data_IF_087879321245
#
_entry.id   IF_087879321245
#
_cell.length_a   1.000
_cell.length_b   1.000
_cell.length_c   1.000
_cell.angle_alpha   90.00
_cell.angle_beta   90.00
_cell.angle_gamma   90.00
#
_symmetry.space_group_name_H-M   'P 1'
#
loop_
_entity.id
_entity.type
_entity.pdbx_description
1 polymer ?
#
# COMPACT_ATOMS: atom_id res chain seq x y z
N UNK A 1 -6.61 -20.89 84.64
CA UNK A 1 -5.68 -20.41 84.84
C UNK A 1 -5.00 -20.47 83.32
N UNK A 2 -4.76 -19.69 82.24
CA UNK A 2 -5.04 -17.98 82.22
C UNK A 2 -3.89 -17.65 82.09
N UNK A 3 -3.65 -17.89 80.43
CA UNK A 3 -2.38 -16.72 79.72
C UNK A 3 -2.76 -16.80 78.81
N UNK A 4 -3.31 -15.60 77.98
CA UNK A 4 -3.50 -15.05 76.78
C UNK A 4 -2.50 -14.21 76.08
N UNK A 5 -1.88 -14.68 75.27
CA UNK A 5 -1.40 -13.97 73.46
C UNK A 5 -0.68 -12.95 73.75
N UNK A 6 0.78 -13.22 73.45
CA UNK A 6 1.82 -11.84 72.93
C UNK A 6 1.62 -11.17 71.68
N UNK A 7 1.21 -10.48 71.22
CA UNK A 7 1.45 -10.31 69.67
C UNK A 7 2.82 -9.22 69.42
N UNK A 8 2.78 -9.31 68.03
CA UNK A 8 4.20 -8.80 68.09
C UNK A 8 3.96 -7.57 67.02
N UNK A 9 4.23 -6.10 68.08
CA UNK A 9 4.03 -5.16 67.60
C UNK A 9 5.00 -4.00 67.61
N UNK A 10 6.01 -4.70 68.44
CA UNK A 10 7.04 -3.43 69.28
C UNK A 10 8.01 -3.49 68.62
N UNK A 11 8.50 -3.76 67.12
CA UNK A 11 9.55 -3.76 66.97
C UNK A 11 9.95 -2.99 65.49
N UNK A 12 9.33 -2.41 64.91
CA UNK A 12 9.49 -1.55 63.69
C UNK A 12 9.81 0.05 64.32
N UNK A 13 10.38 0.57 64.85
CA UNK A 13 10.15 2.36 65.10
C UNK A 13 11.11 2.61 65.81
N UNK A 14 12.57 1.74 65.47
CA UNK A 14 14.17 2.01 65.95
C UNK A 14 14.71 1.62 64.43
N UNK A 15 14.41 2.44 63.07
CA UNK A 15 15.51 1.96 62.30
C UNK A 15 15.08 3.10 61.20
N UNK A 16 14.91 4.71 61.92
CA UNK A 16 14.56 5.43 61.84
C UNK A 16 16.06 6.82 61.82
N UNK A 17 17.07 6.05 62.13
CA UNK A 17 18.08 6.83 61.95
C UNK A 17 19.37 5.80 61.76
N UNK A 18 19.75 6.25 60.12
CA UNK A 18 20.80 6.45 59.42
C UNK A 18 20.53 5.91 57.82
N UNK A 19 20.12 7.68 57.22
CA UNK A 19 20.96 7.69 55.97
C UNK A 19 20.68 9.05 55.90
N UNK A 20 21.17 10.40 56.62
CA UNK A 20 21.31 11.70 55.93
C UNK A 20 22.38 12.16 55.28
N UNK A 21 23.22 11.56 54.56
CA UNK A 21 24.06 12.20 53.83
C UNK A 21 23.67 11.96 52.00
N UNK A 22 23.36 13.28 51.24
CA UNK A 22 23.37 14.12 50.38
C UNK A 22 23.79 12.86 49.44
N UNK A 23 22.05 13.00 48.21
CA UNK A 23 22.70 13.20 46.90
C UNK A 23 21.54 13.71 46.38
N UNK A 24 21.93 14.91 46.85
CA UNK A 24 21.06 15.68 44.98
C UNK A 24 21.89 14.84 44.08
N UNK A 25 20.72 14.09 43.50
CA UNK A 25 20.48 13.61 41.64
C UNK A 25 19.96 14.43 41.45
N UNK A 26 20.96 15.42 40.71
CA UNK A 26 20.69 15.98 39.58
C UNK A 26 19.71 14.80 38.49
N UNK A 27 18.80 14.54 38.37
CA UNK A 27 17.82 14.20 37.47
C UNK A 27 18.00 15.30 36.31
N UNK A 28 18.94 14.83 35.65
CA UNK A 28 19.45 15.63 34.37
C UNK A 28 18.40 14.50 33.24
N UNK A 29 17.44 14.55 33.54
CA UNK A 29 16.27 13.86 32.46
C UNK A 29 16.65 14.45 30.66
N UNK A 30 16.95 13.50 29.93
CA UNK A 30 17.37 13.26 28.54
C UNK A 30 16.37 14.68 28.24
N UNK A 31 16.72 15.06 27.48
CA UNK A 31 16.12 16.03 26.62
C UNK A 31 15.07 15.55 25.41
N UNK A 32 14.47 14.32 26.13
CA UNK A 32 13.31 13.44 25.27
C UNK A 32 12.52 14.46 25.16
N UNK A 33 11.93 14.86 23.69
CA UNK A 33 10.86 15.93 23.86
C UNK A 33 9.75 15.42 24.29
N UNK A 34 8.97 16.50 24.96
CA UNK A 34 8.12 15.44 25.99
C UNK A 34 6.88 15.52 24.82
N UNK A 35 6.52 14.33 24.37
CA UNK A 35 5.26 14.18 22.79
C UNK A 35 3.83 13.93 23.74
N UNK A 36 3.48 14.15 25.47
CA UNK A 36 2.43 13.49 25.97
C UNK A 36 1.47 14.90 25.24
N UNK A 37 1.21 15.99 24.74
CA UNK A 37 0.80 16.96 24.66
C UNK A 37 0.10 16.45 23.71
N UNK A 38 0.75 15.63 22.71
CA UNK A 38 -0.25 15.19 21.04
C UNK A 38 -0.77 13.86 20.95
N UNK A 39 -0.48 13.34 22.28
CA UNK A 39 -1.76 11.90 21.93
C UNK A 39 -2.62 11.89 22.50
N UNK A 40 -3.56 12.94 22.66
CA UNK A 40 -4.85 13.23 22.96
C UNK A 40 -5.71 13.40 21.50
N UNK A 41 -4.88 14.23 20.34
CA UNK A 41 -5.44 14.17 19.12
C UNK A 41 -5.15 12.95 17.79
N UNK A 42 -3.92 13.03 18.21
CA UNK A 42 -3.64 11.46 17.18
C UNK A 42 -4.43 10.25 17.11
N UNK A 43 -4.85 10.29 18.35
CA UNK A 43 -5.56 8.50 18.07
C UNK A 43 -7.30 8.37 17.57
N UNK A 44 -8.17 10.09 17.74
CA UNK A 44 -9.01 10.49 17.53
C UNK A 44 -8.91 10.52 15.69
N UNK A 45 -8.06 11.50 15.29
CA UNK A 45 -7.44 11.06 14.03
C UNK A 45 -7.30 10.30 13.11
N UNK A 46 -6.83 9.15 13.90
CA UNK A 46 -6.63 7.44 13.31
C UNK A 46 -7.94 6.90 12.92
N UNK A 47 -8.63 6.96 14.03
CA UNK A 47 -9.70 6.30 14.60
C UNK A 47 -10.65 7.23 12.95
N UNK A 48 -10.81 8.39 12.83
CA UNK A 48 -12.02 9.41 11.46
C UNK A 48 -11.49 8.98 10.79
N UNK A 49 -9.79 9.19 10.35
CA UNK A 49 -9.36 8.64 8.84
C UNK A 49 -9.50 7.29 8.55
N UNK A 50 -9.48 6.41 9.85
CA UNK A 50 -9.65 4.71 9.36
C UNK A 50 -11.44 4.49 9.44
N UNK A 51 -12.04 5.16 9.74
CA UNK A 51 -13.51 5.07 9.33
C UNK A 51 -14.21 5.48 8.32
N UNK A 52 -13.93 6.54 7.90
CA UNK A 52 -13.92 7.31 6.09
C UNK A 52 -13.68 6.51 5.16
N UNK A 53 -12.07 6.21 5.50
CA UNK A 53 -11.37 5.30 4.28
C UNK A 53 -11.99 4.06 4.18
N UNK A 54 -12.32 3.60 5.35
CA UNK A 54 -13.43 1.69 5.53
C UNK A 54 -14.29 2.43 4.61
N UNK A 55 -15.73 2.98 5.07
CA UNK A 55 -16.58 3.33 4.70
C UNK A 55 -16.13 3.75 2.83
N UNK A 56 -15.44 4.37 2.68
CA UNK A 56 -15.54 4.68 1.10
C UNK A 56 -14.90 3.77 0.37
N UNK A 57 -14.07 2.88 0.99
CA UNK A 57 -13.46 1.56 0.61
C UNK A 57 -14.51 0.42 0.04
N UNK A 58 -15.13 0.53 1.31
CA UNK A 58 -16.56 -0.50 0.68
C UNK A 58 -17.37 -0.32 0.07
N UNK A 59 -17.89 1.24 -0.01
CA UNK A 59 -18.64 1.77 -1.38
C UNK A 59 -18.47 1.57 -2.30
N UNK A 60 -16.96 1.82 -2.60
CA UNK A 60 -15.62 1.66 -4.34
C UNK A 60 -16.03 0.07 -4.42
N UNK A 61 -15.63 -1.31 -3.38
CA UNK A 61 -15.54 -2.49 -3.60
C UNK A 61 -17.48 -2.84 -4.01
N UNK A 62 -18.77 -2.13 -3.96
CA UNK A 62 -19.20 -2.41 -4.51
C UNK A 62 -20.26 -1.62 -5.58
N UNK A 63 -19.25 -0.82 -6.10
CA UNK A 63 -19.88 0.35 -7.13
C UNK A 63 -20.85 1.13 -6.59
N UNK A 64 -20.89 1.22 -5.30
CA UNK A 64 -21.90 1.91 -4.70
C UNK A 64 -21.42 3.35 -4.75
N UNK A 65 -19.97 3.64 -5.18
CA UNK A 65 -19.48 5.12 -5.05
C UNK A 65 -19.83 6.12 -5.66
N UNK A 66 -19.96 7.42 -5.48
CA UNK A 66 -20.61 8.55 -5.99
C UNK A 66 -19.54 10.04 -5.41
N UNK A 67 -19.29 10.81 -6.67
CA UNK A 67 -18.98 12.13 -6.19
C UNK A 67 -17.64 11.80 -5.75
N UNK A 68 -17.48 12.76 -4.32
CA UNK A 68 -16.03 12.87 -3.82
C UNK A 68 -15.35 11.42 -3.25
N UNK A 69 -16.44 10.51 -3.28
CA UNK A 69 -15.75 8.57 -2.78
C UNK A 69 -14.62 8.75 -3.13
N UNK A 70 -13.79 8.47 -4.09
CA UNK A 70 -13.12 7.93 -4.85
C UNK A 70 -12.16 9.00 -4.67
N UNK A 71 -11.42 10.35 -4.62
CA UNK A 71 -10.95 11.24 -4.46
C UNK A 71 -10.45 11.17 -2.58
N UNK A 72 -11.86 11.02 -2.49
CA UNK A 72 -11.46 11.14 -0.31
C UNK A 72 -10.65 9.52 0.03
N UNK A 73 -11.00 8.71 -0.86
CA UNK A 73 -10.21 7.02 -0.45
C UNK A 73 -9.03 7.35 -0.19
N UNK A 74 -8.37 7.73 -2.04
CA UNK A 74 -7.32 8.30 -2.36
C UNK A 74 -6.35 9.12 -0.83
N UNK A 75 -6.87 10.20 -1.07
CA UNK A 75 -6.11 11.32 0.15
C UNK A 75 -6.08 10.79 1.58
N UNK A 76 -7.38 10.10 1.73
CA UNK A 76 -7.89 9.61 3.07
C UNK A 76 -6.20 8.72 3.46
N UNK A 77 -6.10 7.80 2.71
CA UNK A 77 -4.73 6.50 2.92
C UNK A 77 -3.74 7.42 2.74
N UNK A 78 -3.60 8.30 2.80
CA UNK A 78 -2.14 9.02 2.81
C UNK A 78 -2.16 9.64 3.82
N UNK A 79 -3.37 10.18 4.36
CA UNK A 79 -3.79 10.79 5.81
C UNK A 79 -3.30 9.30 6.81
N UNK A 80 -3.91 8.38 6.60
CA UNK A 80 -3.89 7.44 7.69
C UNK A 80 -3.01 6.78 7.41
N UNK A 81 -2.11 6.55 6.79
CA UNK A 81 -0.47 6.20 6.71
C UNK A 81 0.50 7.08 7.83
N UNK A 82 -0.09 7.94 7.56
CA UNK A 82 0.75 9.49 8.36
C UNK A 82 0.30 9.19 9.83
N UNK A 83 -1.13 9.29 9.99
CA UNK A 83 -1.17 8.84 11.51
C UNK A 83 -1.23 7.77 12.22
N UNK A 84 -1.32 6.57 11.46
CA UNK A 84 -0.62 5.24 12.16
C UNK A 84 0.95 5.35 12.29
N UNK A 85 1.81 5.99 11.16
CA UNK A 85 2.84 5.89 11.80
C UNK A 85 3.54 6.62 12.83
N UNK A 86 2.65 7.89 12.84
CA UNK A 86 2.82 8.73 14.58
C UNK A 86 2.38 8.29 15.32
N UNK A 87 1.36 7.21 15.56
CA UNK A 87 0.78 6.08 16.51
C UNK A 87 1.87 5.19 17.05
N UNK A 88 2.29 4.61 16.02
CA UNK A 88 3.02 3.69 16.27
C UNK A 88 4.31 4.20 17.05
N UNK A 89 5.18 5.22 16.10
CA UNK A 89 5.81 6.08 16.76
C UNK A 89 6.04 6.28 18.35
N UNK A 90 4.77 6.91 18.74
CA UNK A 90 4.30 7.34 19.81
C UNK A 90 4.16 5.85 20.80
N UNK A 91 4.10 4.95 20.33
CA UNK A 91 3.55 3.70 21.25
C UNK A 91 4.35 2.43 20.91
N UNK A 92 5.81 2.83 20.74
CA UNK A 92 6.66 1.64 20.53
C UNK A 92 6.97 1.01 21.29
N UNK A 93 6.80 1.10 22.63
CA UNK A 93 6.99 -0.26 23.77
C UNK A 93 5.86 -1.18 23.52
N UNK A 94 5.09 -0.62 22.98
CA UNK A 94 3.73 -1.40 23.33
C UNK A 94 3.93 -2.41 21.82
N UNK A 95 3.84 -1.50 20.56
CA UNK A 95 4.06 -1.67 19.66
C UNK A 95 4.74 -2.99 19.05
N UNK A 96 6.04 -3.11 19.96
CA UNK A 96 7.51 -3.90 20.31
C UNK A 96 7.11 -5.21 20.92
N UNK A 97 6.26 -5.21 22.10
CA UNK A 97 5.55 -6.05 22.44
C UNK A 97 4.81 -7.01 21.87
N UNK A 98 4.28 -6.56 21.02
CA UNK A 98 3.48 -8.01 19.92
C UNK A 98 4.53 -8.87 19.50
N UNK A 99 5.90 -7.99 18.64
CA UNK A 99 6.24 -9.05 18.03
C UNK A 99 7.10 -10.47 19.39
N UNK A 100 6.66 -10.34 20.58
CA UNK A 100 6.89 -10.93 21.68
C UNK A 100 5.75 -12.05 22.12
N UNK A 101 4.50 -11.56 21.21
CA UNK A 101 3.48 -12.50 21.50
C UNK A 101 3.05 -13.04 20.49
N UNK A 102 2.97 -14.82 21.03
CA UNK A 102 2.67 -15.62 19.77
C UNK A 102 1.29 -15.41 18.88
N UNK A 103 0.25 -14.82 19.82
CA UNK A 103 -0.77 -14.20 18.93
C UNK A 103 -0.34 -13.13 18.19
N UNK A 104 0.25 -11.92 18.70
CA UNK A 104 0.85 -10.95 17.80
C UNK A 104 1.26 -11.67 16.34
N UNK A 105 2.59 -12.31 16.96
CA UNK A 105 3.31 -13.02 15.83
C UNK A 105 2.40 -13.50 14.81
N UNK A 106 1.71 -14.65 14.72
CA UNK A 106 0.69 -15.10 14.39
C UNK A 106 -0.79 -13.95 12.99
N UNK A 107 -0.89 -13.15 14.16
CA UNK A 107 -1.75 -12.44 13.49
C UNK A 107 -1.00 -10.96 12.42
N UNK A 108 0.33 -10.81 12.81
CA UNK A 108 0.57 -9.88 12.10
C UNK A 108 1.63 -10.76 10.46
N UNK A 109 2.03 -11.77 10.57
CA UNK A 109 2.68 -13.08 9.82
C UNK A 109 1.48 -13.17 8.63
N UNK A 110 0.10 -13.68 9.22
CA UNK A 110 -1.06 -13.89 8.48
C UNK A 110 -1.03 -12.79 7.41
N UNK A 111 -1.34 -11.39 7.77
CA UNK A 111 -1.46 -10.38 7.00
C UNK A 111 -0.40 -10.06 6.04
N UNK A 112 1.02 -10.26 6.68
CA UNK A 112 2.26 -9.89 6.03
C UNK A 112 2.22 -11.18 4.88
N UNK A 113 1.83 -12.17 5.28
CA UNK A 113 1.39 -13.34 3.97
C UNK A 113 0.65 -12.56 3.15
N UNK A 114 -0.55 -12.60 3.32
CA UNK A 114 -1.89 -12.44 2.30
C UNK A 114 -1.51 -10.68 1.35
N UNK A 115 -0.62 -9.76 2.19
CA UNK A 115 0.31 -8.84 1.59
C UNK A 115 1.32 -9.49 0.12
N UNK A 116 2.05 -10.51 0.96
CA UNK A 116 3.12 -11.02 -0.12
C UNK A 116 2.55 -11.61 -1.00
N UNK A 117 1.07 -12.46 -0.87
CA UNK A 117 0.48 -13.29 -2.13
C UNK A 117 -0.40 -12.19 -3.15
N UNK A 118 -0.80 -10.98 -2.65
CA UNK A 118 -0.82 -10.13 -3.56
C UNK A 118 -0.25 -9.20 -4.67
N UNK A 119 1.19 -9.69 -4.42
CA UNK A 119 2.25 -9.57 -5.40
C UNK A 119 2.25 -10.68 -6.46
N UNK A 120 1.51 -11.63 -6.00
CA UNK A 120 1.40 -12.70 -7.25
C UNK A 120 0.56 -12.52 -8.01
N UNK A 121 0.80 -12.40 -9.29
CA UNK A 121 0.17 -11.94 -10.52
C UNK A 121 -1.19 -12.98 -10.71
N UNK A 122 -2.11 -12.75 -10.51
CA UNK A 122 -3.47 -13.75 -10.51
C UNK A 122 -3.21 -13.81 -12.26
N UNK A 123 -2.79 -15.00 -12.39
CA UNK A 123 -2.91 -16.43 -13.36
C UNK A 123 -4.21 -16.22 -14.06
N UNK A 124 -5.07 -15.15 -15.34
CA UNK A 124 -5.85 -15.00 -15.81
C UNK A 124 -6.90 -14.70 -15.04
N UNK A 125 -7.05 -13.50 -15.45
CA UNK A 125 -8.81 -12.78 -15.24
C UNK A 125 -9.06 -11.39 -14.68
N UNK A 126 -8.01 -10.94 -13.81
CA UNK A 126 -7.70 -9.58 -14.07
C UNK A 126 -8.75 -8.58 -15.13
N UNK A 127 -9.98 -8.17 -14.68
CA UNK A 127 -11.11 -7.47 -15.52
C UNK A 127 -9.67 -6.41 -16.85
N UNK A 128 -9.61 -6.77 -17.80
CA UNK A 128 -8.63 -5.99 -18.87
C UNK A 128 -9.24 -4.37 -18.46
N UNK A 129 -8.40 -3.91 -18.52
CA UNK A 129 -9.09 -2.38 -18.69
C UNK A 129 -9.46 -2.12 -20.33
N UNK A 130 -10.66 -1.62 -20.37
CA UNK A 130 -11.48 -1.04 -21.17
C UNK A 130 -11.60 -0.61 -22.78
N UNK A 131 -10.33 -0.42 -22.62
CA UNK A 131 -9.62 -0.35 -23.91
C UNK A 131 -8.82 -1.49 -24.36
N UNK A 132 -8.42 -2.80 -23.50
CA UNK A 132 -7.59 -3.83 -24.65
C UNK A 132 -8.41 -4.54 -24.74
N UNK A 133 -10.07 -5.05 -25.13
CA UNK A 133 -10.52 -5.62 -25.84
C UNK A 133 -10.29 -4.91 -27.50
N UNK A 134 -10.83 -3.53 -27.61
CA UNK A 134 -10.28 -3.42 -28.74
C UNK A 134 -8.74 -3.20 -29.39
N UNK A 135 -7.79 -2.77 -28.66
CA UNK A 135 -6.31 -2.95 -28.56
C UNK A 135 -6.05 -4.09 -29.28
N UNK A 136 -6.39 -5.56 -28.72
CA UNK A 136 -6.06 -6.72 -28.85
C UNK A 136 -6.75 -6.80 -30.38
N UNK A 137 -7.66 -6.78 -30.75
CA UNK A 137 -8.53 -6.56 -31.73
C UNK A 137 -7.78 -6.35 -33.06
N UNK A 138 -7.08 -5.00 -32.53
CA UNK A 138 -6.05 -4.09 -33.90
C UNK A 138 -5.05 -5.45 -34.07
N UNK A 139 -4.65 -5.53 -32.93
CA UNK A 139 -3.48 -6.06 -32.66
C UNK A 139 -3.11 -7.50 -33.38
N UNK A 140 -4.57 -7.96 -33.45
CA UNK A 140 -4.30 -9.42 -33.89
C UNK A 140 -5.25 -9.48 -35.48
N UNK A 141 -5.49 -8.12 -36.07
CA UNK A 141 -5.40 -7.51 -37.64
C UNK A 141 -4.50 -7.63 -38.33
N UNK A 142 -4.51 -8.03 -39.69
CA UNK A 142 -3.62 -8.43 -40.43
C UNK A 142 -3.12 -6.73 -41.09
N UNK A 143 -1.69 -6.57 -41.16
CA UNK A 143 -1.05 -5.70 -41.47
C UNK A 143 -2.10 -4.49 -42.59
N UNK A 144 -2.49 -5.27 -43.53
CA UNK A 144 -3.25 -5.15 -44.62
C UNK A 144 -4.35 -4.18 -44.19
N UNK A 145 -5.29 -4.53 -42.69
CA UNK A 145 -6.18 -4.00 -42.41
C UNK A 145 -5.79 -2.93 -41.61
N UNK A 146 -4.85 -3.10 -40.83
CA UNK A 146 -4.20 -1.99 -39.90
C UNK A 146 -3.82 -0.57 -40.56
N UNK A 147 -3.90 -0.74 -41.61
CA UNK A 147 -3.43 0.13 -43.13
C UNK A 147 -4.27 1.07 -43.34
N UNK A 148 -5.52 0.30 -43.84
CA UNK A 148 -7.00 0.90 -43.62
C UNK A 148 -7.46 1.70 -42.58
N UNK A 149 -7.41 1.44 -41.54
CA UNK A 149 -7.53 2.15 -40.11
C UNK A 149 -6.61 3.26 -39.98
N UNK A 150 -5.72 2.99 -40.43
CA UNK A 150 -4.95 4.29 -40.53
C UNK A 150 -4.70 5.08 -41.50
N UNK A 151 -5.52 5.09 -42.52
CA UNK A 151 -5.96 5.63 -43.93
C UNK A 151 -4.52 5.89 -44.49
N UNK A 152 -3.60 4.81 -44.51
CA UNK A 152 -1.97 4.24 -45.49
C UNK A 152 -2.22 3.70 -46.16
N UNK A 153 -1.11 3.08 -46.39
CA UNK A 153 -0.99 2.05 -47.40
C UNK A 153 -0.12 0.97 -46.65
N UNK A 154 0.30 0.12 -46.88
CA UNK A 154 0.35 -1.56 -46.07
C UNK A 154 1.90 -1.34 -46.07
N UNK A 155 2.68 -0.58 -46.99
CA UNK A 155 3.94 -0.53 -47.18
C UNK A 155 4.38 0.21 -46.19
N UNK A 156 3.97 1.61 -46.00
CA UNK A 156 3.94 2.39 -45.41
C UNK A 156 3.60 2.03 -43.81
N UNK A 157 2.81 1.21 -43.35
CA UNK A 157 3.08 0.37 -42.12
C UNK A 157 3.94 -0.45 -41.91
N UNK A 158 4.52 -1.35 -42.80
CA UNK A 158 5.61 -2.06 -42.71
C UNK A 158 7.02 -1.15 -42.48
N UNK A 159 6.66 -0.12 -43.77
CA UNK A 159 8.09 0.96 -42.97
C UNK A 159 8.82 1.23 -41.89
N UNK A 160 6.93 1.32 -41.02
CA UNK A 160 7.30 1.96 -39.43
C UNK A 160 7.29 0.85 -38.62
N UNK A 161 6.76 -0.35 -38.82
CA UNK A 161 7.27 -1.07 -38.39
C UNK A 161 8.51 -1.76 -38.51
N UNK A 162 9.27 -1.57 -39.83
CA UNK A 162 10.69 -1.83 -39.69
C UNK A 162 11.56 -0.81 -39.32
N UNK A 163 11.03 0.11 -39.06
CA UNK A 163 11.70 1.65 -38.46
C UNK A 163 11.99 0.98 -36.92
N UNK A 164 10.49 0.45 -36.36
CA UNK A 164 10.34 0.36 -35.31
C UNK A 164 11.40 -1.16 -34.27
N UNK A 165 12.07 -1.53 -35.49
CA UNK A 165 13.22 -2.99 -34.87
C UNK A 165 12.43 -4.21 -35.52
N UNK A 166 11.10 -4.23 -36.12
CA UNK A 166 10.38 -5.51 -36.26
C UNK A 166 10.40 -6.23 -37.82
N UNK A 167 10.70 -7.26 -38.13
CA UNK A 167 11.03 -7.93 -39.29
C UNK A 167 9.49 -8.53 -39.55
N UNK A 168 9.01 -7.56 -40.50
CA UNK A 168 8.33 -7.88 -41.24
C UNK A 168 8.17 -8.46 -42.54
N UNK A 169 7.36 -9.86 -42.62
CA UNK A 169 7.68 -10.57 -43.75
C UNK A 169 6.42 -10.60 -44.89
N UNK A 170 4.70 -10.27 -44.61
CA UNK A 170 3.94 -10.00 -45.13
C UNK A 170 2.71 -9.27 -44.38
N UNK A 171 2.07 -8.76 -45.56
CA UNK A 171 1.07 -8.18 -45.23
C UNK A 171 -0.07 -9.05 -44.61
N UNK A 172 -0.54 -10.04 -44.27
CA UNK A 172 -1.18 -11.13 -43.40
C UNK A 172 -0.36 -11.21 -41.49
N UNK A 173 0.37 -10.58 -41.62
CA UNK A 173 0.96 -10.98 -40.39
C UNK A 173 0.16 -9.45 -39.25
N UNK A 174 0.36 -10.17 -38.31
CA UNK A 174 -0.15 -9.03 -36.98
C UNK A 174 0.86 -8.43 -36.27
N UNK A 175 0.14 -7.45 -35.62
CA UNK A 175 1.35 -6.83 -34.36
C UNK A 175 1.48 -7.78 -33.57
N UNK A 176 0.51 -8.26 -33.11
CA UNK A 176 0.37 -9.32 -32.00
C UNK A 176 1.46 -10.59 -32.70
N UNK A 177 1.49 -11.05 -33.51
CA UNK A 177 2.79 -11.88 -34.19
C UNK A 177 4.05 -11.34 -34.02
N UNK A 178 4.44 -10.06 -33.99
CA UNK A 178 5.29 -9.48 -33.75
C UNK A 178 6.16 -9.06 -32.45
N UNK A 179 5.26 -9.01 -31.34
CA UNK A 179 4.92 -8.55 -30.12
C UNK A 179 4.88 -9.70 -29.20
N UNK A 180 4.10 -10.57 -29.24
CA UNK A 180 3.03 -11.70 -28.49
C UNK A 180 2.22 -10.67 -27.83
N UNK A 181 1.55 -11.47 -26.55
CA UNK A 181 0.36 -11.53 -26.15
C UNK A 181 0.65 -9.98 -25.60
N UNK A 182 1.43 -9.51 -24.96
CA UNK A 182 1.80 -8.53 -24.23
C UNK A 182 0.56 -6.99 -24.89
N UNK A 183 -0.05 -6.92 -23.69
CA UNK A 183 -0.58 -5.82 -24.06
C UNK A 183 -0.26 -3.96 -24.48
N UNK A 184 0.85 -4.06 -23.27
CA UNK A 184 1.69 -3.02 -23.43
C UNK A 184 2.61 -2.77 -24.41
N UNK A 185 3.00 -3.80 -24.99
CA UNK A 185 3.88 -4.32 -26.33
C UNK A 185 3.23 -4.09 -27.52
N UNK A 186 2.23 -4.41 -27.24
CA UNK A 186 0.87 -3.78 -27.93
C UNK A 186 0.49 -2.83 -28.62
N UNK A 187 -0.15 -2.06 -27.62
CA UNK A 187 -0.50 -0.53 -27.54
C UNK A 187 0.92 0.30 -28.16
N UNK A 188 1.53 0.34 -27.36
CA UNK A 188 3.07 0.74 -27.73
C UNK A 188 3.45 0.66 -29.35
N UNK A 189 3.57 -0.49 -29.64
CA UNK A 189 3.71 -0.51 -31.47
C UNK A 189 2.37 -0.06 -32.10
N UNK A 190 1.29 -0.30 -31.85
CA UNK A 190 0.38 0.17 -32.32
C UNK A 190 0.18 1.64 -32.67
N UNK A 191 0.37 2.32 -31.23
CA UNK A 191 0.49 4.49 -30.95
C UNK A 191 1.86 4.57 -32.56
N UNK A 192 2.78 3.60 -32.65
CA UNK A 192 3.80 4.04 -33.40
C UNK A 192 3.20 4.17 -34.82
N UNK A 193 3.01 2.85 -35.14
CA UNK A 193 2.18 2.71 -36.64
C UNK A 193 1.71 3.55 -36.86
N UNK A 194 0.31 3.36 -36.08
CA UNK A 194 -1.13 4.46 -36.23
C UNK A 194 -1.34 6.09 -36.33
N UNK A 195 0.10 6.21 -36.17
CA UNK A 195 0.31 7.67 -35.74
C UNK A 195 0.55 8.43 -36.91
N UNK A 196 -0.15 9.78 -37.10
CA UNK A 196 -0.24 10.58 -38.34
C UNK A 196 1.16 10.62 -38.59
N UNK A 197 1.51 10.72 -39.86
CA UNK A 197 2.77 11.47 -40.31
C UNK A 197 3.35 12.38 -39.20
N UNK A 198 4.30 12.92 -39.20
CA UNK A 198 5.15 13.85 -38.78
C UNK A 198 4.13 14.27 -36.70
N UNK A 199 4.00 13.36 -36.44
CA UNK A 199 3.60 13.58 -34.78
C UNK A 199 4.67 13.32 -34.11
#
# INVERSE_FOLDING_TARGET
MGALLYSPFTQRRIFFKNRLHTRVSTYQGNPAMNLHPHRPWITPVVIGAFLLSAVTGALMFFHLDSGLNKAAHEWLSWAMVIGVTLHVLLNLPAFKRYFSQTPGRVIMGLFALVLALSFIPAASGGSEPGFAPPVRALANAPIAALAQVAGTSADDVKTRLHAAGFAVTSDQQSVADLVGGDLRAQIGTLTKVLAPPGS
#
